data_IF_737205404083
#
_entry.id   IF_737205404083
#
_cell.length_a   1.000
_cell.length_b   1.000
_cell.length_c   1.000
_cell.angle_alpha   90.00
_cell.angle_beta   90.00
_cell.angle_gamma   90.00
#
_symmetry.space_group_name_H-M   'P 1'
#
loop_
_entity.id
_entity.type
_entity.pdbx_description
1 polymer ?
#
# COMPACT_ATOMS: atom_id res chain seq x y z
N UNK A 1 3.62 -0.94 28.50
CA UNK A 1 2.46 -1.13 28.44
C UNK A 1 2.32 -2.48 28.45
N UNK A 2 1.51 -3.28 28.94
CA UNK A 2 1.40 -5.00 28.39
C UNK A 2 -0.16 -4.43 27.85
N UNK A 3 0.28 -6.18 26.88
CA UNK A 3 -0.63 -6.39 25.47
C UNK A 3 -1.74 -6.81 26.29
N UNK A 4 -3.07 -6.81 25.53
CA UNK A 4 -4.41 -7.86 25.73
C UNK A 4 -4.21 -9.22 26.21
N UNK A 5 -4.60 -9.51 27.65
CA UNK A 5 -4.60 -11.06 27.89
C UNK A 5 -4.13 -12.14 26.23
N UNK A 6 -5.42 -11.61 25.60
CA UNK A 6 -5.96 -12.28 24.28
C UNK A 6 -4.61 -12.36 23.77
N UNK A 7 -3.90 -11.28 23.28
CA UNK A 7 -3.11 -11.08 22.32
C UNK A 7 -1.77 -11.46 22.44
N UNK A 8 -1.33 -11.50 24.12
CA UNK A 8 -0.47 -11.82 25.11
C UNK A 8 -0.61 -13.48 24.54
N UNK A 9 -1.32 -14.17 24.87
CA UNK A 9 -1.64 -15.63 24.61
C UNK A 9 -1.40 -15.91 23.12
N UNK A 10 -2.01 -15.26 22.18
CA UNK A 10 -1.76 -15.37 20.77
C UNK A 10 -0.11 -15.16 20.59
N UNK A 11 0.69 -14.51 21.02
CA UNK A 11 1.88 -14.49 20.90
C UNK A 11 2.82 -15.64 21.37
N UNK A 12 2.36 -15.66 22.74
CA UNK A 12 3.02 -16.90 23.17
C UNK A 12 3.05 -18.49 22.06
N UNK A 13 1.54 -18.42 22.00
CA UNK A 13 1.47 -19.66 21.11
C UNK A 13 2.09 -19.40 19.60
N UNK A 14 1.90 -18.32 19.04
CA UNK A 14 2.08 -18.73 17.64
C UNK A 14 4.34 -18.60 18.00
N UNK A 15 4.64 -18.19 18.64
CA UNK A 15 6.18 -18.33 18.74
C UNK A 15 6.90 -19.43 19.42
N UNK A 16 5.69 -19.82 19.99
CA UNK A 16 6.00 -21.36 20.61
C UNK A 16 5.79 -22.61 19.93
N UNK A 17 5.13 -22.07 18.98
CA UNK A 17 5.04 -23.57 18.16
C UNK A 17 5.41 -22.95 16.75
N UNK A 18 6.15 -22.10 15.67
CA UNK A 18 6.53 -22.05 14.46
C UNK A 18 8.07 -21.49 14.83
N UNK A 19 8.07 -20.53 15.77
CA UNK A 19 8.95 -19.40 15.75
C UNK A 19 9.03 -18.65 15.22
N UNK A 20 8.36 -18.44 14.39
CA UNK A 20 7.82 -17.24 13.23
C UNK A 20 7.15 -16.30 13.76
N UNK A 21 7.70 -15.09 14.01
CA UNK A 21 6.95 -13.59 14.27
C UNK A 21 5.47 -13.60 13.65
N UNK A 22 4.92 -13.65 15.30
CA UNK A 22 3.46 -12.97 14.23
C UNK A 22 3.56 -11.27 14.00
N UNK A 23 2.89 -10.93 13.21
CA UNK A 23 2.91 -9.75 12.50
C UNK A 23 2.23 -8.62 13.59
N UNK A 24 1.21 -8.72 14.40
CA UNK A 24 0.69 -7.91 15.44
C UNK A 24 1.48 -8.28 16.42
N UNK A 25 1.41 -6.69 17.32
CA UNK A 25 1.96 -6.62 18.73
C UNK A 25 3.76 -6.63 19.03
N UNK A 26 4.02 -6.64 17.73
CA UNK A 26 5.89 -6.71 17.80
C UNK A 26 6.26 -6.30 19.01
N UNK A 27 5.97 -4.77 19.01
CA UNK A 27 6.43 -3.92 20.07
C UNK A 27 6.97 -4.40 21.58
N UNK A 28 5.56 -5.69 21.81
CA UNK A 28 5.60 -6.31 22.99
C UNK A 28 6.19 -7.14 23.71
N UNK A 29 7.18 -7.94 22.47
CA UNK A 29 8.52 -8.38 22.54
C UNK A 29 9.85 -8.46 21.65
N UNK A 30 9.66 -7.32 21.25
CA UNK A 30 11.48 -6.53 20.68
C UNK A 30 12.07 -6.09 21.77
N UNK A 31 13.55 -6.83 21.34
CA UNK A 31 14.27 -6.62 22.56
C UNK A 31 15.92 -6.54 21.61
N UNK A 32 16.55 -5.58 21.94
CA UNK A 32 17.92 -5.15 21.80
C UNK A 32 17.79 -4.37 20.39
N UNK A 33 17.00 -4.34 19.63
CA UNK A 33 17.13 -3.36 18.40
C UNK A 33 16.80 -2.04 18.50
N UNK A 34 15.72 -1.22 19.67
CA UNK A 34 15.58 -0.41 20.04
C UNK A 34 16.80 1.32 19.22
N UNK A 35 17.81 0.51 19.13
CA UNK A 35 18.92 1.98 19.20
C UNK A 35 19.28 1.99 17.45
N UNK A 36 18.94 0.72 16.48
CA UNK A 36 18.88 0.73 15.38
C UNK A 36 17.60 0.87 14.41
N UNK A 37 15.91 0.47 15.69
CA UNK A 37 15.22 0.92 15.50
C UNK A 37 15.01 3.05 15.04
N UNK A 38 15.34 3.31 16.10
CA UNK A 38 15.63 4.44 16.47
C UNK A 38 16.36 5.32 15.38
N UNK A 39 17.64 5.17 15.31
CA UNK A 39 17.96 5.44 13.88
C UNK A 39 17.47 5.38 12.54
N UNK A 40 16.92 4.04 12.30
CA UNK A 40 15.91 4.04 11.00
C UNK A 40 14.94 5.20 11.03
N UNK A 41 14.33 5.25 12.35
CA UNK A 41 12.72 6.22 11.96
C UNK A 41 13.23 7.55 12.54
N UNK A 42 14.54 8.11 13.00
CA UNK A 42 15.12 9.94 13.14
C UNK A 42 15.62 10.18 11.53
N UNK A 43 16.29 9.40 11.09
CA UNK A 43 17.30 9.68 9.77
C UNK A 43 16.27 9.53 8.82
N UNK A 44 15.50 8.43 8.55
CA UNK A 44 15.14 8.06 7.15
C UNK A 44 13.50 8.44 7.23
N UNK A 45 12.50 7.73 8.16
CA UNK A 45 11.35 7.88 8.50
C UNK A 45 10.72 9.25 8.49
N UNK A 46 11.42 9.71 9.58
CA UNK A 46 11.18 10.92 10.15
C UNK A 46 11.87 12.28 9.03
N UNK A 47 12.90 11.84 8.45
CA UNK A 47 13.52 13.22 7.79
C UNK A 47 13.85 12.70 6.02
N UNK A 48 14.60 12.12 5.77
CA UNK A 48 15.07 11.67 4.42
C UNK A 48 14.06 10.92 3.46
N UNK A 49 13.33 10.37 3.85
CA UNK A 49 12.13 9.85 3.00
C UNK A 49 10.50 10.76 3.41
N UNK A 50 10.78 11.23 4.43
CA UNK A 50 9.37 12.06 4.43
C UNK A 50 9.53 13.86 3.47
N UNK A 51 10.57 13.99 3.49
CA UNK A 51 10.97 14.89 2.25
C UNK A 51 11.08 14.21 0.72
N UNK A 52 10.30 12.97 1.02
CA UNK A 52 10.37 12.62 -0.56
C UNK A 52 11.98 11.98 -1.19
N UNK A 53 12.56 11.77 -0.30
CA UNK A 53 14.07 10.36 -0.74
C UNK A 53 13.61 9.17 -0.46
N UNK A 54 14.51 8.53 -1.24
CA UNK A 54 14.63 6.95 -1.94
C UNK A 54 15.73 6.86 -0.82
N UNK A 55 15.35 5.18 -0.46
CA UNK A 55 16.60 4.63 -0.06
C UNK A 55 16.41 3.07 -0.16
N UNK A 56 17.42 2.44 -0.65
CA UNK A 56 17.64 1.01 -0.42
C UNK A 56 18.14 0.68 0.93
N UNK A 57 17.67 -0.64 1.82
CA UNK A 57 18.67 -1.29 2.75
C UNK A 57 18.45 -2.42 2.57
N UNK A 58 19.75 -3.06 2.86
CA UNK A 58 19.74 -4.77 3.19
C UNK A 58 19.97 -5.15 4.47
N UNK A 59 18.65 -6.09 4.63
CA UNK A 59 18.65 -6.65 6.41
C UNK A 59 19.76 -8.14 6.49
N UNK A 60 20.39 -8.00 6.24
CA UNK A 60 21.46 -9.48 6.18
C UNK A 60 21.71 -10.52 7.85
N UNK A 61 21.57 -11.72 7.52
CA UNK A 61 21.34 -12.61 8.97
C UNK A 61 21.29 -13.80 8.73
N UNK A 62 21.68 -15.05 9.33
CA UNK A 62 21.20 -16.58 9.58
C UNK A 62 19.96 -16.35 9.68
N UNK A 63 19.48 -17.85 9.08
CA UNK A 63 18.14 -18.30 9.37
C UNK A 63 18.00 -18.29 11.28
N UNK A 64 16.78 -17.70 11.62
CA UNK A 64 16.17 -17.42 12.98
C UNK A 64 16.95 -16.38 13.60
N UNK A 65 17.63 -15.25 12.85
CA UNK A 65 18.25 -14.41 13.38
C UNK A 65 17.22 -13.11 13.43
N UNK A 66 15.98 -13.33 13.50
CA UNK A 66 14.51 -12.06 13.67
C UNK A 66 14.91 -11.15 12.29
N UNK A 67 15.27 -11.82 11.77
CA UNK A 67 15.29 -10.76 10.49
C UNK A 67 13.50 -9.92 9.75
N UNK A 68 12.58 -11.18 10.05
CA UNK A 68 11.17 -10.69 9.91
C UNK A 68 10.73 -9.99 11.04
N UNK A 69 10.86 -10.62 12.21
CA UNK A 69 10.80 -9.57 13.43
C UNK A 69 11.31 -8.31 12.95
N UNK A 70 12.23 -7.57 12.81
CA UNK A 70 12.83 -6.46 12.64
C UNK A 70 12.26 -5.91 11.91
N UNK A 71 11.95 -6.59 10.56
CA UNK A 71 11.45 -5.65 9.64
C UNK A 71 9.67 -5.03 9.58
N UNK A 72 9.18 -5.90 10.62
CA UNK A 72 7.73 -5.70 11.30
C UNK A 72 8.11 -4.48 12.51
N UNK A 73 9.05 -4.76 12.86
CA UNK A 73 9.02 -3.54 13.80
C UNK A 73 9.45 -2.37 12.81
N UNK A 74 10.46 -2.29 11.88
CA UNK A 74 10.48 -0.90 11.20
C UNK A 74 8.93 -0.68 10.17
N UNK A 75 8.29 -1.71 9.80
CA UNK A 75 6.76 -1.36 9.49
C UNK A 75 5.74 -0.95 10.65
N UNK A 76 5.51 -0.99 12.08
CA UNK A 76 5.07 -0.09 12.88
C UNK A 76 5.50 1.04 13.30
N UNK A 77 6.84 1.42 13.21
CA UNK A 77 7.34 2.66 12.57
C UNK A 77 6.82 3.00 11.98
N UNK A 78 7.07 3.00 10.55
CA UNK A 78 6.64 3.54 9.43
C UNK A 78 4.90 3.79 9.37
N UNK A 79 3.99 2.93 10.00
CA UNK A 79 2.92 3.61 10.18
C UNK A 79 2.73 4.57 11.52
N UNK A 80 3.41 4.76 12.52
CA UNK A 80 3.41 5.76 13.14
C UNK A 80 3.82 6.80 12.67
N UNK A 81 4.21 7.36 11.71
CA UNK A 81 4.64 8.10 10.94
C UNK A 81 3.47 8.44 9.59
N UNK A 82 2.92 7.46 9.34
CA UNK A 82 1.64 7.57 8.43
C UNK A 82 1.86 7.48 7.00
N UNK A 83 3.09 5.97 6.63
CA UNK A 83 3.30 5.81 5.72
C UNK A 83 2.69 4.08 5.10
N UNK A 84 1.88 4.37 4.29
CA UNK A 84 1.28 2.93 3.20
C UNK A 84 2.77 1.91 3.33
N UNK A 85 3.17 0.96 3.68
CA UNK A 85 3.58 -0.32 3.91
C UNK A 85 3.25 -1.37 3.21
N UNK A 86 4.40 -2.06 2.56
CA UNK A 86 3.90 -3.22 1.23
C UNK A 86 5.16 -4.46 1.87
N UNK A 87 4.93 -5.36 2.01
CA UNK A 87 5.69 -6.78 2.28
C UNK A 87 5.50 -7.61 1.65
N UNK A 88 6.17 -8.13 0.68
CA UNK A 88 6.02 -9.18 -0.43
C UNK A 88 7.87 -10.21 -0.31
N UNK A 89 6.97 -11.25 -0.05
CA UNK A 89 7.91 -12.60 -0.09
C UNK A 89 8.68 -12.40 -1.64
N UNK A 90 9.57 -12.45 -1.79
CA UNK A 90 10.11 -13.07 -3.03
C UNK A 90 10.56 -14.46 -3.16
N UNK A 91 9.73 -15.19 -4.32
CA UNK A 91 9.93 -16.60 -4.45
C UNK A 91 9.97 -16.88 -5.95
N UNK A 92 11.11 -18.24 -6.46
CA UNK A 92 10.51 -18.59 -7.57
C UNK A 92 9.69 -18.82 -8.30
N UNK A 93 8.89 -18.85 -7.64
CA UNK A 93 7.60 -19.51 -8.60
C UNK A 93 6.12 -18.03 -8.35
N UNK A 94 6.14 -17.53 -7.03
CA UNK A 94 5.44 -16.53 -6.99
C UNK A 94 5.65 -15.46 -7.10
N UNK A 95 6.71 -15.06 -6.87
CA UNK A 95 7.16 -13.64 -7.38
C UNK A 95 9.08 -13.71 -7.45
N UNK A 96 9.44 -14.04 -8.81
CA UNK A 96 10.41 -13.91 -9.17
C UNK A 96 10.95 -12.85 -9.21
N UNK A 97 11.88 -12.28 -8.33
CA UNK A 97 12.87 -11.17 -8.95
C UNK A 97 13.28 -10.96 -10.14
N UNK A 98 13.01 -11.73 -10.86
CA UNK A 98 13.42 -11.16 -12.00
C UNK A 98 12.27 -11.38 -13.09
N UNK A 99 11.24 -11.63 -12.33
CA UNK A 99 10.07 -10.67 -13.16
C UNK A 99 9.31 -9.52 -12.64
N UNK A 100 9.57 -8.74 -12.77
CA UNK A 100 9.04 -7.09 -12.57
C UNK A 100 7.58 -6.65 -12.60
N UNK A 101 7.19 -7.75 -13.49
CA UNK A 101 5.67 -7.09 -13.70
C UNK A 101 5.22 -8.04 -12.60
N UNK A 102 5.58 -9.19 -12.01
CA UNK A 102 4.47 -10.33 -10.77
C UNK A 102 5.69 -9.38 -9.82
N UNK A 103 6.69 -8.66 -9.68
CA UNK A 103 7.17 -7.67 -8.27
C UNK A 103 5.95 -7.10 -7.86
N UNK A 104 5.87 -6.27 -9.40
CA UNK A 104 5.28 -5.25 -9.40
C UNK A 104 3.64 -5.09 -8.51
N UNK A 105 3.01 -6.50 -9.07
CA UNK A 105 1.68 -6.98 -8.95
C UNK A 105 1.35 -7.20 -7.87
N UNK A 106 3.03 -7.95 -6.90
CA UNK A 106 2.87 -8.16 -5.64
C UNK A 106 3.13 -7.09 -4.93
N UNK A 107 3.65 -6.25 -5.03
CA UNK A 107 3.56 -4.72 -4.13
C UNK A 107 2.41 -4.41 -4.21
N UNK A 108 1.58 -4.19 -5.46
CA UNK A 108 0.35 -3.26 -5.26
C UNK A 108 -0.54 -4.15 -4.75
N UNK A 109 -0.69 -5.60 -5.18
CA UNK A 109 -1.49 -6.13 -3.85
C UNK A 109 -1.56 -6.99 -2.60
N UNK A 110 -0.09 -6.10 -1.62
CA UNK A 110 0.00 -6.15 -0.54
C UNK A 110 0.26 -4.36 0.65
N UNK A 111 -0.13 -3.70 -0.29
CA UNK A 111 -0.35 -2.42 -0.03
C UNK A 111 -1.39 -2.48 1.35
N UNK A 112 -0.27 -2.14 2.66
CA UNK A 112 -0.97 -2.12 4.40
C UNK A 112 -1.07 -0.41 4.82
N UNK A 113 -2.01 0.43 5.05
CA UNK A 113 -2.04 1.49 5.86
C UNK A 113 -2.41 1.04 7.11
N UNK A 114 -2.27 1.92 8.35
CA UNK A 114 -2.01 1.56 9.65
C UNK A 114 -3.37 1.79 10.38
N UNK A 115 -4.56 2.62 9.35
CA UNK A 115 -5.82 2.95 10.01
C UNK A 115 -6.63 1.78 9.22
N UNK A 116 -6.32 0.59 7.97
CA UNK A 116 -6.89 -0.54 7.98
C UNK A 116 -6.07 -1.55 8.63
N UNK A 117 -5.17 -1.58 9.45
CA UNK A 117 -4.55 -2.38 10.15
C UNK A 117 -5.16 -3.52 11.02
N UNK A 118 -5.74 -3.67 11.69
CA UNK A 118 -7.16 -4.30 12.11
C UNK A 118 -7.67 -5.46 10.74
N UNK A 119 -7.88 -4.95 10.20
CA UNK A 119 -8.72 -5.32 9.10
C UNK A 119 -7.76 -6.84 8.81
N UNK A 120 -8.21 -7.72 8.73
CA UNK A 120 -7.44 -9.27 7.67
C UNK A 120 -7.16 -9.16 6.60
N UNK A 121 -6.38 -10.27 6.39
CA UNK A 121 -5.71 -10.28 4.71
C UNK A 121 -6.24 -9.92 3.42
N UNK A 122 -7.59 -10.06 3.33
CA UNK A 122 -8.68 -9.60 2.60
C UNK A 122 -8.53 -8.22 2.40
N UNK A 123 -8.00 -7.69 3.40
CA UNK A 123 -8.03 -5.93 3.29
C UNK A 123 -7.01 -5.46 2.80
N UNK A 124 -5.60 -6.24 2.23
CA UNK A 124 -4.67 -5.45 1.12
C UNK A 124 -4.94 -4.82 0.64
N UNK A 125 -3.99 -4.29 0.00
CA UNK A 125 -4.29 -4.00 -2.21
C UNK A 125 -3.81 -2.40 -2.16
N UNK A 126 -3.71 -1.93 -3.10
CA UNK A 126 -3.91 -0.39 -3.53
C UNK A 126 -5.10 -0.20 -4.23
N UNK A 127 -6.22 -0.97 -4.68
CA UNK A 127 -7.65 -0.60 -4.37
C UNK A 127 -8.25 -0.40 -3.22
N UNK A 128 -7.94 -0.77 -2.11
CA UNK A 128 -8.50 -1.23 -0.74
C UNK A 128 -7.68 0.32 -0.05
N UNK A 129 -6.28 0.78 -0.10
CA UNK A 129 -5.76 1.72 0.25
C UNK A 129 -6.61 3.03 -0.17
N UNK A 130 -6.61 3.11 -2.27
CA UNK A 130 -7.66 4.05 -2.82
C UNK A 130 -9.05 4.28 -2.29
N UNK A 131 -9.57 3.57 -1.56
CA UNK A 131 -11.23 3.25 -1.36
C UNK A 131 -10.63 3.78 0.41
N UNK A 132 -10.05 3.24 0.93
CA UNK A 132 -9.71 3.75 2.44
C UNK A 132 -9.39 5.62 2.49
N UNK A 133 -9.01 5.93 1.59
CA UNK A 133 -8.96 7.36 1.73
C UNK A 133 -9.78 7.95 1.18
N UNK A 134 -10.94 7.68 0.47
CA UNK A 134 -11.68 8.29 0.24
C UNK A 134 -13.03 8.32 1.15
N UNK A 135 -12.69 7.07 2.13
CA UNK A 135 -13.87 6.40 2.88
C UNK A 135 -13.70 7.53 3.95
N UNK A 136 -12.07 7.65 4.29
CA UNK A 136 -11.64 8.30 5.59
C UNK A 136 -11.97 10.38 5.42
N UNK A 137 -12.26 10.77 4.20
CA UNK A 137 -12.53 12.20 3.73
C UNK A 137 -14.05 12.45 3.80
N UNK A 138 -15.17 11.06 3.11
CA UNK A 138 -16.46 11.55 3.13
C UNK A 138 -16.93 10.65 4.69
N UNK A 139 -16.43 10.01 5.50
CA UNK A 139 -17.10 9.36 6.69
C UNK A 139 -17.32 10.54 7.84
N UNK A 140 -16.55 11.54 8.11
CA UNK A 140 -16.72 12.45 8.84
C UNK A 140 -17.92 13.57 8.77
N UNK A 141 -18.13 13.27 7.65
CA UNK A 141 -19.68 13.83 7.06
C UNK A 141 -20.82 13.03 7.13
N UNK A 142 -20.62 12.01 7.15
CA UNK A 142 -21.72 11.11 7.20
C UNK A 142 -22.72 10.60 6.17
N UNK A 143 -21.53 10.46 5.42
CA UNK A 143 -21.91 10.40 4.10
C UNK A 143 -21.02 8.79 3.59
N UNK A 144 -21.28 8.11 2.21
CA UNK A 144 -20.41 7.15 1.87
C UNK A 144 -20.34 7.63 0.43
N UNK A 145 -19.18 7.19 -0.09
CA UNK A 145 -18.45 7.55 -1.15
C UNK A 145 -19.50 7.67 -2.47
N UNK A 146 -20.47 6.95 -2.60
CA UNK A 146 -21.36 7.18 -3.84
C UNK A 146 -22.53 8.13 -3.80
N UNK A 147 -22.35 8.97 -2.52
CA UNK A 147 -23.26 9.69 -2.44
C UNK A 147 -23.51 11.00 -3.15
N UNK A 148 -24.32 11.36 -3.66
CA UNK A 148 -24.39 12.93 -4.77
C UNK A 148 -23.08 13.93 -4.46
N UNK A 149 -23.14 14.04 -2.77
CA UNK A 149 -22.25 15.58 -1.81
C UNK A 149 -21.53 15.06 -1.77
N UNK A 150 -20.88 13.67 -2.04
CA UNK A 150 -19.31 12.98 -1.31
C UNK A 150 -18.17 13.98 -2.31
N UNK A 151 -18.52 14.17 -3.47
CA UNK A 151 -17.60 14.76 -4.71
C UNK A 151 -17.85 15.82 -4.35
N UNK A 152 -18.53 16.67 -3.97
CA UNK A 152 -18.71 18.17 -3.26
C UNK A 152 -18.01 18.90 -2.42
N UNK A 153 -17.36 17.73 -1.85
CA UNK A 153 -16.28 17.87 -0.37
C UNK A 153 -14.89 18.63 -0.74
N UNK A 154 -15.09 19.59 0.25
CA UNK A 154 -13.59 20.38 -0.14
C UNK A 154 -12.46 19.16 0.05
N UNK A 155 -12.28 18.64 0.92
CA UNK A 155 -11.39 17.85 1.10
C UNK A 155 -11.37 16.25 0.43
N UNK A 156 -12.21 16.26 -0.71
CA UNK A 156 -12.63 15.28 -1.87
C UNK A 156 -12.08 15.71 -3.21
N UNK A 157 -12.56 16.94 -3.34
CA UNK A 157 -12.39 18.68 -4.44
C UNK A 157 -10.24 18.65 -4.18
N UNK A 158 -10.05 18.63 -3.00
CA UNK A 158 -8.79 18.90 -2.60
C UNK A 158 -7.94 17.72 -3.08
N UNK A 159 -8.46 16.80 -2.60
CA UNK A 159 -7.61 15.42 -3.19
C UNK A 159 -7.42 15.63 -4.46
N UNK A 160 -8.07 15.88 -5.47
CA UNK A 160 -8.27 15.62 -6.46
C UNK A 160 -7.88 16.38 -7.69
N UNK A 161 -7.66 17.29 -6.86
CA UNK A 161 -6.58 18.41 -7.36
C UNK A 161 -5.10 18.32 -6.93
N UNK A 162 -5.14 17.74 -5.52
CA UNK A 162 -3.49 17.04 -5.70
C UNK A 162 -2.59 16.15 -6.89
N UNK A 163 -3.43 15.04 -6.42
CA UNK A 163 -3.58 14.15 -7.48
C UNK A 163 -3.67 14.74 -9.49
N UNK A 164 -4.54 15.39 -9.61
CA UNK A 164 -4.54 16.11 -11.12
C UNK A 164 -2.97 17.09 -11.10
N UNK A 165 -2.39 17.52 -10.16
CA UNK A 165 -1.10 18.18 -10.29
C UNK A 165 0.36 17.40 -9.59
N UNK A 166 0.06 16.54 -8.95
CA UNK A 166 1.17 15.65 -8.69
C UNK A 166 1.91 14.68 -10.16
N UNK A 167 3.06 15.45 -10.11
CA UNK A 167 3.53 14.39 -10.82
C UNK A 167 4.47 13.22 -10.92
N UNK A 168 3.61 12.59 -11.84
CA UNK A 168 3.84 10.94 -11.82
C UNK A 168 4.36 10.53 -13.02
N UNK A 169 5.44 9.93 -13.25
CA UNK A 169 6.37 9.35 -13.97
C UNK A 169 5.06 8.51 -15.24
N UNK A 170 4.17 7.69 -14.57
CA UNK A 170 3.47 6.83 -16.06
C UNK A 170 2.25 7.88 -16.13
N UNK A 171 1.82 9.01 -17.48
CA UNK A 171 0.13 9.08 -17.25
C UNK A 171 -0.59 8.19 -17.58
N UNK A 172 -0.12 6.69 -18.23
CA UNK A 172 -1.08 6.17 -17.98
C UNK A 172 -1.70 5.68 -16.38
N UNK A 173 -0.86 5.31 -15.48
CA UNK A 173 -0.72 5.12 -14.06
C UNK A 173 -1.96 6.96 -13.73
N UNK A 174 -1.45 7.49 -13.84
CA UNK A 174 -1.73 9.19 -13.53
C UNK A 174 -3.46 8.93 -13.66
N UNK A 175 -3.99 8.58 -14.99
CA UNK A 175 -4.78 8.79 -15.58
C UNK A 175 -5.97 7.28 -15.13
N UNK A 176 -5.57 6.01 -14.26
CA UNK A 176 -6.04 4.96 -13.74
C UNK A 176 -6.14 5.42 -12.46
N UNK A 177 -5.35 6.09 -11.66
CA UNK A 177 -5.69 6.85 -10.04
C UNK A 177 -7.12 7.76 -10.41
N UNK A 178 -6.52 8.97 -11.05
CA UNK A 178 -8.23 9.78 -11.36
C UNK A 178 -8.94 9.00 -11.40
N UNK A 179 -9.01 8.46 -12.78
CA UNK A 179 -10.37 7.30 -13.28
C UNK A 179 -10.71 6.48 -11.73
N UNK A 180 -9.90 5.79 -11.06
CA UNK A 180 -10.38 5.53 -10.29
C UNK A 180 -11.41 6.06 -9.21
N UNK A 181 -10.59 6.76 -8.72
CA UNK A 181 -11.62 7.92 -7.94
C UNK A 181 -12.89 8.70 -7.97
N UNK A 182 -12.95 8.97 -9.58
CA UNK A 182 -14.15 9.64 -10.23
C UNK A 182 -14.88 8.68 -10.62
N UNK A 183 -14.54 6.99 -11.05
CA UNK A 183 -15.34 5.99 -10.85
C UNK A 183 -16.19 5.33 -9.03
N UNK A 184 -15.31 6.05 -8.04
CA UNK A 184 -15.99 5.47 -6.89
C UNK A 184 -16.60 6.74 -6.75
N UNK A 185 -16.49 7.72 -6.96
CA UNK A 185 -17.33 8.62 -6.59
C UNK A 185 -18.52 8.74 -7.18
N UNK A 186 -18.66 8.02 -8.69
CA UNK A 186 -19.91 8.17 -9.55
C UNK A 186 -20.50 6.55 -9.42
N UNK A 187 -20.05 5.74 -8.38
CA UNK A 187 -20.63 4.31 -8.13
C UNK A 187 -20.72 3.73 -9.61
N UNK A 188 -19.39 3.77 -10.39
CA UNK A 188 -19.33 2.96 -12.08
C UNK A 188 -18.32 1.60 -11.81
N UNK A 189 -19.47 0.67 -10.88
CA UNK A 189 -18.57 -0.88 -10.44
C UNK A 189 -18.00 -1.37 -11.41
N UNK A 190 -18.56 -1.31 -12.52
CA UNK A 190 -17.79 -1.93 -13.79
C UNK A 190 -16.53 -1.39 -13.95
N UNK A 191 -15.90 0.02 -14.04
CA UNK A 191 -14.83 0.75 -14.53
C UNK A 191 -14.23 0.42 -13.47
N UNK A 192 -14.80 0.39 -11.98
CA UNK A 192 -13.91 -0.02 -10.72
C UNK A 192 -13.20 -1.37 -10.70
N UNK A 193 -14.33 -1.66 -11.13
CA UNK A 193 -13.17 -3.35 -11.51
C UNK A 193 -12.12 -3.12 -12.03
N UNK A 194 -12.51 -2.86 -13.64
CA UNK A 194 -11.44 -2.88 -14.42
C UNK A 194 -10.68 -1.98 -14.35
N UNK A 195 -10.49 -1.18 -14.00
CA UNK A 195 -9.00 0.13 -13.19
C UNK A 195 -8.73 -0.81 -11.76
N UNK A 196 -9.30 -1.36 -10.99
CA UNK A 196 -8.75 -2.38 -9.82
C UNK A 196 -7.71 -3.50 -10.65
N UNK A 197 -8.06 -4.15 -11.77
CA UNK A 197 -7.55 -4.91 -12.21
C UNK A 197 -6.08 -4.67 -12.86
N UNK A 198 -6.00 -3.51 -13.28
CA UNK A 198 -4.89 -3.32 -13.89
C UNK A 198 -3.79 -2.56 -13.22
N UNK A 199 -4.48 -1.79 -12.27
CA UNK A 199 -3.82 -1.15 -11.01
C UNK A 199 -2.80 -2.26 -10.45
N UNK A 200 -3.37 -3.45 -10.28
CA UNK A 200 -2.74 -4.76 -9.82
C UNK A 200 -1.72 -5.10 -10.69
N UNK A 201 -1.62 -4.85 -11.97
CA UNK A 201 -1.10 -5.26 -13.13
C UNK A 201 -1.47 -7.06 -13.22
N UNK A 202 -3.22 -7.30 -13.40
CA UNK A 202 -3.77 -8.11 -13.92
C UNK A 202 -3.95 -8.23 -15.12
N UNK A 203 -4.50 -9.38 -15.86
CA UNK A 203 -5.22 -9.39 -17.21
C UNK A 203 -6.73 -8.26 -17.14
N UNK A 204 -6.83 -7.15 -17.96
CA UNK A 204 -8.03 -6.74 -18.50
C UNK A 204 -8.44 -7.05 -19.77
N UNK A 205 -9.48 -7.34 -19.72
CA UNK A 205 -10.26 -7.95 -21.16
C UNK A 205 -10.26 -6.62 -22.38
N UNK A 206 -10.11 -7.33 -23.31
CA UNK A 206 -9.85 -6.35 -24.95
C UNK A 206 -11.09 -5.13 -24.42
N UNK A 207 -12.18 -5.26 -23.89
CA UNK A 207 -13.34 -4.54 -23.96
C UNK A 207 -13.15 -3.80 -23.18
N UNK A 208 -12.96 -4.13 -21.44
CA UNK A 208 -12.18 -2.92 -21.00
C UNK A 208 -11.35 -2.41 -20.88
N UNK A 209 -10.22 -3.02 -21.48
CA UNK A 209 -9.28 -2.23 -22.28
C UNK A 209 -9.29 -1.04 -23.08
N UNK A 210 -10.62 -1.05 -23.95
CA UNK A 210 -11.56 0.16 -24.66
C UNK A 210 -11.73 1.16 -23.59
N UNK A 211 -12.66 0.96 -23.11
CA UNK A 211 -12.64 1.58 -22.32
C UNK A 211 -11.95 2.55 -21.07
N UNK A 212 -11.02 1.85 -20.83
CA UNK A 212 -9.79 2.46 -19.96
C UNK A 212 -8.64 3.19 -20.98
N UNK A 213 -8.93 3.04 -22.01
CA UNK A 213 -8.28 3.97 -22.97
C UNK A 213 -8.64 5.34 -23.33
N UNK A 214 -10.21 5.21 -23.01
CA UNK A 214 -11.39 6.59 -23.52
C UNK A 214 -11.11 7.50 -22.49
N UNK A 215 -10.47 7.15 -21.50
CA UNK A 215 -9.91 8.32 -19.61
C UNK A 215 -8.06 7.78 -19.74
N UNK A 216 -7.71 7.71 -21.09
CA UNK A 216 -6.23 7.97 -21.16
C UNK A 216 -5.26 6.68 -20.61
N UNK A 217 -5.74 5.33 -20.53
CA UNK A 217 -5.12 4.49 -19.83
C UNK A 217 -4.59 3.83 -21.00
N UNK A 218 -3.33 4.08 -21.29
CA UNK A 218 -3.20 3.97 -22.59
C UNK A 218 -2.72 2.51 -22.87
N UNK A 219 -1.94 2.13 -21.76
CA UNK A 219 -0.77 1.23 -21.99
C UNK A 219 -1.22 0.11 -20.63
N UNK A 220 -0.93 -1.35 -21.10
CA UNK A 220 -0.81 -2.42 -19.89
C UNK A 220 0.16 -2.32 -19.09
N UNK A 221 0.47 -2.34 -18.11
CA UNK A 221 1.58 -3.30 -17.03
C UNK A 221 2.19 -4.37 -17.38
N UNK A 222 3.59 -4.56 -17.95
CA UNK A 222 4.26 -4.88 -18.39
C UNK A 222 5.59 -5.30 -18.04
N UNK A 223 6.40 -6.29 -18.46
CA UNK A 223 7.77 -6.50 -18.25
C UNK A 223 8.82 -4.90 -18.13
N UNK A 224 8.64 -4.67 -19.34
CA UNK A 224 9.40 -3.44 -19.89
C UNK A 224 9.25 -2.29 -18.73
N UNK A 225 7.76 -2.15 -18.63
CA UNK A 225 7.32 -0.33 -17.73
C UNK A 225 6.89 -0.76 -16.16
N UNK A 226 6.94 -2.02 -15.95
CA UNK A 226 6.95 -2.28 -14.86
C UNK A 226 7.30 -1.51 -13.40
N UNK A 227 8.49 -1.43 -13.34
CA UNK A 227 9.17 -0.44 -12.83
C UNK A 227 9.19 1.08 -12.73
N UNK A 228 8.80 1.63 -13.95
CA UNK A 228 8.08 3.15 -14.10
C UNK A 228 7.09 3.00 -13.42
N UNK A 229 5.91 1.56 -13.27
CA UNK A 229 4.91 1.94 -12.81
C UNK A 229 4.90 1.70 -11.17
N UNK A 230 6.09 1.03 -10.65
CA UNK A 230 6.22 1.01 -9.49
C UNK A 230 6.41 2.31 -8.72
N UNK A 231 7.20 2.95 -9.49
CA UNK A 231 7.74 4.66 -8.96
C UNK A 231 6.84 5.40 -9.25
N UNK A 232 5.81 5.20 -10.12
CA UNK A 232 4.11 5.94 -10.21
C UNK A 232 3.28 5.38 -8.91
N UNK A 233 3.30 4.44 -8.71
CA UNK A 233 2.03 4.09 -7.44
C UNK A 233 3.07 4.62 -6.21
N UNK A 234 4.20 4.71 -6.10
CA UNK A 234 5.20 4.90 -4.77
C UNK A 234 5.01 6.63 -4.97
N UNK A 235 4.85 7.89 -6.30
CA UNK A 235 4.51 8.89 -6.26
C UNK A 235 3.24 9.09 -6.31
N UNK A 236 2.16 8.18 -6.12
CA UNK A 236 0.49 8.26 -6.26
C UNK A 236 0.26 7.99 -4.75
N UNK A 237 0.89 7.14 -3.88
CA UNK A 237 0.69 6.84 -2.52
C UNK A 237 1.07 8.34 -1.94
N UNK A 238 1.84 8.76 -2.46
CA UNK A 238 2.71 9.85 -1.58
C UNK A 238 2.23 11.32 -1.23
N UNK A 239 1.02 11.06 -2.16
CA UNK A 239 0.40 12.04 -3.12
C UNK A 239 -1.29 12.47 -2.03
N UNK A 240 -1.62 11.26 -1.48
CA UNK A 240 -2.61 10.81 -0.85
C UNK A 240 -2.80 10.58 0.50
#
# INVERSE_FOLDING_TARGET
MLPEPRLARQIIDVLGQSGTPISKGVSYYNVGNESLLNAIDSHYLGAYLADGGAVFKLVVGDYGSGKSHFLYCVRDRAWERDFAVSKVDLSPKESPYDDQRRVYAAVASSIIWHELGDLGEDERGLTRFLEGTLRRLVGPHGLDVEDPGAAELPDVRALLHTLATTPIDSLAFHKAIQGYFNAALRGQERRLESLGRWLHGEEVSPEDMRDLRSIGVTEKINKNNAFKMLRSLCQAVRAL
#
